data_IF_746463856993
#
_entry.id   IF_746463856993
#
_cell.length_a   1.000
_cell.length_b   1.000
_cell.length_c   1.000
_cell.angle_alpha   90.00
_cell.angle_beta   90.00
_cell.angle_gamma   90.00
#
_symmetry.space_group_name_H-M   'P 1'
#
loop_
_entity.id
_entity.type
_entity.pdbx_description
1 polymer ?
#
# COMPACT_ATOMS: atom_id res chain seq x y z
N UNK A 1 16.48 8.83 8.85
CA UNK A 1 16.75 9.90 8.02
C UNK A 1 15.90 9.70 7.11
N UNK A 2 15.42 10.73 6.56
CA UNK A 2 14.12 10.88 5.61
C UNK A 2 14.95 10.84 4.44
N UNK A 3 14.05 11.20 3.36
CA UNK A 3 14.38 11.22 2.11
C UNK A 3 14.18 12.86 2.03
N UNK A 4 14.57 13.85 1.51
CA UNK A 4 14.36 15.06 1.32
C UNK A 4 13.74 15.56 -0.35
N UNK A 5 13.09 16.46 -0.14
CA UNK A 5 11.76 17.02 -0.45
C UNK A 5 12.38 16.71 -2.24
N UNK A 6 13.58 17.17 -2.72
CA UNK A 6 13.63 17.00 -3.89
C UNK A 6 14.07 15.33 -4.48
N UNK A 7 14.23 14.40 -3.69
CA UNK A 7 14.74 13.49 -3.85
C UNK A 7 13.39 12.43 -3.78
N UNK A 8 12.31 12.89 -3.36
CA UNK A 8 10.88 12.57 -3.16
C UNK A 8 9.96 12.77 -4.45
N UNK A 9 10.54 13.66 -4.54
CA UNK A 9 9.76 14.17 -6.15
C UNK A 9 10.38 13.65 -7.18
N UNK A 10 11.31 13.52 -7.50
CA UNK A 10 12.49 12.54 -8.35
C UNK A 10 11.64 11.16 -8.46
N UNK A 11 11.64 10.56 -7.33
CA UNK A 11 11.24 9.37 -7.07
C UNK A 11 9.45 9.02 -7.52
N UNK A 12 8.64 10.18 -7.20
CA UNK A 12 7.23 9.95 -8.10
C UNK A 12 7.47 10.07 -9.10
N UNK A 13 8.25 11.18 -10.17
CA UNK A 13 8.24 11.24 -11.38
C UNK A 13 8.85 9.64 -11.77
N UNK A 14 9.97 9.13 -10.98
CA UNK A 14 10.30 7.81 -11.45
C UNK A 14 9.07 6.27 -11.32
N UNK A 15 8.41 7.06 -10.57
CA UNK A 15 7.08 6.07 -10.40
C UNK A 15 5.91 5.98 -11.54
N UNK A 16 6.66 6.99 -12.59
CA UNK A 16 5.12 6.81 -13.68
C UNK A 16 3.66 7.49 -13.17
N UNK A 17 2.74 6.85 -14.07
CA UNK A 17 1.55 7.76 -13.76
C UNK A 17 0.78 6.37 -13.21
N UNK A 18 -0.33 7.01 -12.15
CA UNK A 18 -0.78 6.07 -11.57
C UNK A 18 -1.37 4.63 -12.52
N UNK A 19 -1.76 4.74 -13.37
CA UNK A 19 -1.86 3.33 -14.15
C UNK A 19 -1.35 2.31 -13.86
N UNK A 20 -0.06 2.97 -14.19
CA UNK A 20 1.43 1.76 -14.33
C UNK A 20 1.39 1.41 -12.94
N UNK A 21 1.16 2.53 -11.67
CA UNK A 21 1.61 1.47 -10.53
C UNK A 21 0.20 0.58 -10.26
N UNK A 22 -0.51 0.54 -10.48
CA UNK A 22 -1.44 -0.49 -10.19
C UNK A 22 -1.69 -1.69 -10.92
N UNK A 23 -1.28 -1.63 -12.39
CA UNK A 23 -1.33 -2.60 -12.89
C UNK A 23 -0.77 -3.68 -12.47
N UNK A 24 -1.55 -5.21 -13.00
CA UNK A 24 -1.16 -6.48 -12.81
C UNK A 24 -0.63 -6.74 -13.72
N UNK A 25 0.48 -8.11 -13.56
CA UNK A 25 0.88 -8.49 -14.59
C UNK A 25 -0.38 -9.45 -14.95
N UNK A 26 -0.13 -9.90 -16.44
CA UNK A 26 -1.35 -11.28 -17.26
C UNK A 26 -1.36 -12.17 -16.06
N UNK A 27 -0.57 -12.85 -15.92
CA UNK A 27 -0.42 -14.05 -14.57
C UNK A 27 -1.34 -13.59 -13.86
N UNK A 28 -1.23 -12.59 -13.27
CA UNK A 28 -2.18 -12.79 -11.89
C UNK A 28 -3.41 -11.65 -12.07
N UNK A 29 -3.68 -11.34 -13.22
CA UNK A 29 -5.23 -11.02 -13.33
C UNK A 29 -5.76 -12.26 -14.12
N UNK A 30 -5.04 -13.21 -14.54
CA UNK A 30 -5.89 -14.67 -15.04
C UNK A 30 -6.38 -15.15 -13.41
N UNK A 31 -5.30 -15.53 -12.75
CA UNK A 31 -5.42 -15.84 -11.32
C UNK A 31 -6.59 -15.38 -10.25
N UNK A 32 -6.77 -13.51 -11.09
CA UNK A 32 -7.83 -12.99 -10.51
C UNK A 32 -9.19 -13.43 -10.50
N UNK A 33 -9.45 -13.27 -11.84
CA UNK A 33 -10.66 -13.59 -12.61
C UNK A 33 -11.10 -15.27 -11.92
N UNK A 34 -10.38 -15.85 -12.43
CA UNK A 34 -10.82 -17.54 -11.66
C UNK A 34 -11.10 -17.71 -10.10
N UNK A 35 -10.57 -16.82 -9.45
CA UNK A 35 -11.03 -16.95 -8.05
C UNK A 35 -12.20 -15.93 -7.81
N UNK A 36 -12.14 -14.57 -8.90
CA UNK A 36 -13.23 -14.36 -8.39
C UNK A 36 -13.83 -13.29 -7.45
N UNK A 37 -14.93 -12.23 -7.52
CA UNK A 37 -15.00 -11.14 -6.82
C UNK A 37 -14.63 -11.19 -5.23
N UNK A 38 -15.93 -12.22 -4.92
CA UNK A 38 -15.94 -12.65 -3.21
C UNK A 38 -14.97 -12.76 -2.37
N UNK A 39 -13.84 -13.85 -3.27
CA UNK A 39 -12.63 -14.56 -2.74
C UNK A 39 -11.52 -13.07 -2.79
N UNK A 40 -11.84 -12.17 -3.57
CA UNK A 40 -10.31 -11.15 -3.77
C UNK A 40 -11.16 -10.43 -2.56
N UNK A 41 -12.26 -9.94 -2.29
CA UNK A 41 -12.74 -9.05 -1.36
C UNK A 41 -11.96 -9.79 -0.18
N UNK A 42 -12.52 -10.93 0.56
CA UNK A 42 -11.99 -11.58 1.95
C UNK A 42 -10.29 -11.58 1.67
N UNK A 43 -9.98 -12.47 0.32
CA UNK A 43 -8.04 -11.64 0.52
C UNK A 43 -7.98 -10.58 0.74
N UNK A 44 -8.47 -9.45 0.52
CA UNK A 44 -7.52 -7.93 0.27
C UNK A 44 -8.52 -7.44 1.86
N UNK A 45 -9.36 -8.09 2.60
CA UNK A 45 -9.38 -7.86 4.12
C UNK A 45 -8.24 -8.55 4.82
N UNK A 46 -8.18 -9.99 4.43
CA UNK A 46 -6.70 -10.51 5.20
C UNK A 46 -5.86 -9.75 5.54
N UNK A 47 -5.11 -9.56 4.29
CA UNK A 47 -3.88 -8.57 4.26
C UNK A 47 -3.60 -7.85 4.51
N UNK A 48 -4.52 -6.69 4.42
CA UNK A 48 -5.08 -5.28 5.25
C UNK A 48 -5.04 -5.43 6.40
N UNK A 49 -5.56 -6.21 7.09
CA UNK A 49 -5.47 -6.99 8.52
C UNK A 49 -4.10 -7.43 9.20
N UNK A 50 -3.20 -7.94 8.06
CA UNK A 50 -2.08 -8.23 8.76
C UNK A 50 -1.05 -7.12 8.16
N UNK A 51 -1.28 -6.29 7.19
CA UNK A 51 -0.69 -4.90 7.17
C UNK A 51 -0.55 -4.23 8.79
N UNK A 52 -1.36 -4.03 9.30
CA UNK A 52 -2.51 -3.33 10.57
C UNK A 52 -1.78 -3.83 11.20
N UNK A 53 -1.51 -5.33 11.63
CA UNK A 53 -0.86 -5.78 12.55
C UNK A 53 0.77 -5.64 12.21
N UNK A 54 1.24 -5.62 11.60
CA UNK A 54 2.79 -5.63 10.84
C UNK A 54 3.25 -3.84 11.51
N UNK A 55 2.29 -3.03 11.09
CA UNK A 55 2.79 -1.33 11.20
C UNK A 55 2.58 -1.53 13.03
N UNK A 56 1.31 -2.21 13.88
CA UNK A 56 2.24 -2.15 15.34
C UNK A 56 3.27 -2.82 15.37
N UNK A 57 3.80 -4.16 15.31
CA UNK A 57 4.67 -5.08 15.61
C UNK A 57 5.96 -3.50 15.50
N UNK A 58 6.07 -2.86 14.19
CA UNK A 58 7.29 -2.15 13.72
C UNK A 58 7.15 -0.93 14.90
N UNK A 59 6.08 -0.55 14.66
CA UNK A 59 5.73 0.67 15.98
C UNK A 59 6.50 0.40 17.24
N UNK A 60 5.97 -0.53 18.37
CA UNK A 60 6.06 -1.18 19.43
C UNK A 60 7.98 -1.69 19.29
N UNK A 61 8.17 -1.93 18.41
CA UNK A 61 9.52 -2.86 18.35
C UNK A 61 10.90 -1.57 17.85
N UNK A 62 10.15 -0.85 16.69
CA UNK A 62 11.24 0.32 17.04
C UNK A 62 10.89 1.73 17.01
N UNK A 63 9.93 2.41 17.89
CA UNK A 63 9.51 3.52 17.89
C UNK A 63 9.04 3.67 19.10
N UNK A 64 8.29 2.63 20.26
CA UNK A 64 8.45 2.67 21.67
C UNK A 64 9.09 1.70 22.24
N UNK A 65 9.92 2.66 22.72
CA UNK A 65 11.86 2.20 23.31
C UNK A 65 10.88 1.24 24.94
N UNK A 66 12.05 0.49 25.09
CA UNK A 66 11.05 -0.04 26.52
C UNK A 66 9.74 -1.25 26.28
N UNK A 67 9.95 -0.97 25.51
CA UNK A 67 8.44 -2.58 25.17
C UNK A 67 9.13 -3.63 24.70
N UNK A 68 8.11 -4.79 25.72
CA UNK A 68 8.72 -6.21 25.14
C UNK A 68 7.87 -6.14 23.87
N UNK A 69 8.98 -7.02 22.57
CA UNK A 69 7.95 -7.43 21.49
C UNK A 69 9.12 -8.87 21.32
N UNK A 70 8.12 -9.18 20.42
CA UNK A 70 8.83 -10.69 20.03
C UNK A 70 9.56 -10.86 18.82
N UNK A 71 9.82 -9.23 17.94
CA UNK A 71 10.75 -9.23 16.91
C UNK A 71 12.07 -8.29 17.13
N UNK A 72 12.88 -8.54 16.70
CA UNK A 72 13.86 -7.41 16.24
C UNK A 72 13.34 -6.48 16.01
N UNK A 73 14.08 -5.39 15.67
CA UNK A 73 13.48 -3.79 14.82
C UNK A 73 14.06 -4.47 13.38
N UNK A 74 15.45 -5.23 13.02
CA UNK A 74 15.76 -5.95 11.30
C UNK A 74 14.20 -6.80 11.15
N UNK A 75 13.48 -8.00 11.97
CA UNK A 75 12.40 -8.76 11.35
C UNK A 75 11.20 -7.79 11.29
N UNK A 76 11.41 -6.93 12.12
CA UNK A 76 9.85 -6.08 12.28
C UNK A 76 9.62 -5.10 10.64
N UNK A 77 10.65 -4.56 10.53
CA UNK A 77 11.00 -4.10 9.21
C UNK A 77 10.75 -4.56 7.96
N UNK A 78 11.25 -6.22 8.28
CA UNK A 78 11.27 -6.87 6.73
C UNK A 78 9.63 -7.53 6.74
N UNK A 79 9.02 -8.26 8.26
CA UNK A 79 7.76 -8.52 8.33
C UNK A 79 6.84 -7.30 7.81
N UNK A 80 7.01 -5.83 7.79
CA UNK A 80 6.29 -4.89 7.13
C UNK A 80 6.38 -4.37 5.85
N UNK A 81 7.50 -5.18 5.11
CA UNK A 81 8.10 -4.75 3.76
C UNK A 81 6.98 -6.06 3.20
N UNK A 82 7.42 -7.09 3.73
CA UNK A 82 6.43 -8.32 2.74
C UNK A 82 4.52 -8.01 2.81
N UNK A 83 4.08 -7.57 4.23
CA UNK A 83 2.68 -6.92 4.34
C UNK A 83 2.42 -5.94 3.40
N UNK A 84 3.65 -4.91 3.33
CA UNK A 84 2.75 -3.86 2.21
C UNK A 84 2.81 -4.27 0.57
N UNK A 85 3.40 -5.23 0.50
CA UNK A 85 3.90 -6.18 -1.24
C UNK A 85 2.27 -6.77 -1.49
N UNK A 86 2.27 -7.42 -0.03
CA UNK A 86 0.65 -8.71 -0.48
C UNK A 86 0.05 -7.39 -0.29
N UNK A 87 -0.32 -6.42 0.52
CA UNK A 87 -1.63 -5.84 0.64
C UNK A 87 -1.76 -4.79 -0.61
N UNK A 88 -0.98 -4.34 -1.28
CA UNK A 88 -0.38 -3.85 -3.01
C UNK A 88 -0.96 -4.67 -3.84
N UNK A 89 -0.20 -5.92 -3.72
CA UNK A 89 -1.07 -6.78 -4.91
C UNK A 89 -2.48 -6.98 -4.59
N UNK A 90 -3.17 -7.58 -3.38
CA UNK A 90 -4.49 -7.44 -3.18
C UNK A 90 -5.48 -5.69 -3.89
N UNK A 91 -4.65 -5.14 -3.54
CA UNK A 91 -5.20 -3.71 -3.78
C UNK A 91 -5.47 -3.16 -5.35
N UNK A 92 -4.35 -4.11 -6.15
CA UNK A 92 -4.63 -3.79 -7.94
C UNK A 92 -5.30 -5.22 -8.45
N UNK A 93 -5.73 -6.53 -7.52
CA UNK A 93 -6.98 -7.11 -7.65
C UNK A 93 -8.36 -6.68 -7.54
N UNK A 94 -8.06 -6.26 -6.49
CA UNK A 94 -9.44 -5.69 -6.25
C UNK A 94 -9.69 -4.42 -7.37
N UNK A 95 -9.26 -3.20 -7.74
CA UNK A 95 -9.04 -2.60 -8.58
C UNK A 95 -9.39 -3.24 -10.21
N UNK A 96 -8.72 -4.00 -10.12
CA UNK A 96 -8.95 -4.94 -11.80
C UNK A 96 -10.85 -5.87 -11.29
N UNK A 97 -10.32 -6.46 -10.88
CA UNK A 97 -12.09 -7.39 -10.59
C UNK A 97 -13.27 -6.75 -10.30
N UNK A 98 -13.08 -5.52 -9.70
CA UNK A 98 -14.44 -4.30 -9.49
C UNK A 98 -14.41 -3.74 -10.72
N UNK A 99 -13.71 -3.46 -11.70
CA UNK A 99 -13.57 -2.96 -13.02
C UNK A 99 -13.52 -1.06 -12.48
N UNK A 100 -13.29 -0.80 -11.49
CA UNK A 100 -12.75 0.53 -11.47
C UNK A 100 -11.77 1.03 -12.27
N UNK A 101 -12.32 2.37 -12.70
CA UNK A 101 -11.40 3.64 -13.36
C UNK A 101 -10.38 3.88 -12.64
N UNK A 102 -9.54 3.94 -13.41
CA UNK A 102 -7.89 4.42 -12.72
C UNK A 102 -7.76 5.76 -12.82
N UNK A 103 -8.80 6.65 -14.01
CA UNK A 103 -9.02 8.37 -13.52
C UNK A 103 -9.94 8.45 -12.50
N UNK A 104 -10.85 7.82 -12.32
CA UNK A 104 -11.52 8.10 -10.94
C UNK A 104 -11.00 8.01 -9.91
N UNK A 105 -9.81 6.82 -9.83
CA UNK A 105 -9.01 6.56 -8.37
C UNK A 105 -8.29 8.02 -8.55
N UNK A 106 -7.89 8.76 -9.58
CA UNK A 106 -6.45 9.53 -10.25
C UNK A 106 -6.94 11.27 -9.45
N UNK A 107 -8.18 11.09 -9.73
CA UNK A 107 -9.16 12.04 -9.56
C UNK A 107 -9.52 12.33 -7.73
N UNK A 108 -9.33 11.22 -7.51
CA UNK A 108 -9.95 11.47 -5.71
C UNK A 108 -8.57 11.43 -5.13
N UNK A 109 -7.29 10.89 -5.67
CA UNK A 109 -5.85 10.80 -5.15
C UNK A 109 -5.47 12.32 -4.41
N UNK A 110 -5.77 13.35 -6.07
CA UNK A 110 -5.47 14.70 -6.45
C UNK A 110 -6.27 15.37 -5.09
N UNK A 111 -7.58 14.93 -5.23
CA UNK A 111 -8.96 15.56 -4.44
C UNK A 111 -8.31 15.72 -3.05
N UNK A 112 -8.01 14.30 -2.52
CA UNK A 112 -7.40 14.07 -0.96
C UNK A 112 -6.34 14.67 -0.88
N UNK A 113 -4.67 14.67 -1.65
CA UNK A 113 -3.89 15.42 -1.27
C UNK A 113 -4.07 17.02 -0.89
N UNK A 114 -4.46 16.90 -2.33
CA UNK A 114 -4.73 18.91 -2.34
C UNK A 114 -5.04 19.29 -0.92
N UNK A 115 -6.38 18.69 -0.57
CA UNK A 115 -6.93 18.59 0.93
C UNK A 115 -5.89 18.66 2.08
N UNK A 116 -4.99 17.52 2.27
CA UNK A 116 -4.25 17.27 3.32
C UNK A 116 -3.56 18.70 3.21
N UNK A 117 -2.64 18.70 1.66
CA UNK A 117 -1.67 20.10 1.72
C UNK A 117 -2.35 21.48 2.68
N UNK A 118 -3.90 21.52 2.34
CA UNK A 118 -4.58 23.04 2.58
C UNK A 118 -4.36 22.99 3.92
N UNK A 119 -5.15 21.63 4.83
CA UNK A 119 -4.73 21.61 6.16
C UNK A 119 -3.22 21.48 6.77
N UNK A 120 -2.78 21.68 6.27
CA UNK A 120 -1.31 21.24 7.03
C UNK A 120 -0.37 23.46 6.28
N UNK A 121 -1.20 23.54 5.87
CA UNK A 121 -0.60 25.27 5.04
C UNK A 121 0.56 24.98 3.99
N UNK A 122 0.13 24.00 3.20
CA UNK A 122 1.55 23.95 2.25
C UNK A 122 0.90 24.17 0.54
#
# INVERSE_FOLDING_TARGET
MGVNETQLAQKVIQMGAFTSVFTLKPEQQKATLVLGQEETLLQTMEECSELVAACHQYRRTVLMKGQPTSKTPDEAITNLKEELVDAIICIKELIMILGIDYDELEKIEREKTDRTARRLGL
#
